data_IF_925988635971
#
_entry.id   IF_925988635971
#
_cell.length_a   1.000
_cell.length_b   1.000
_cell.length_c   1.000
_cell.angle_alpha   90.00
_cell.angle_beta   90.00
_cell.angle_gamma   90.00
#
_symmetry.space_group_name_H-M   'P 1'
#
loop_
_entity.id
_entity.type
_entity.pdbx_description
1 polymer ?
#
# COMPACT_ATOMS: atom_id res chain seq x y z
N UNK A 1 -15.21 6.98 6.73
CA UNK A 1 -15.61 5.65 6.39
C UNK A 1 -14.40 4.68 6.15
N UNK A 2 -13.66 3.79 6.57
CA UNK A 2 -12.02 3.19 5.85
C UNK A 2 -12.54 2.89 4.38
N UNK A 3 -11.97 2.43 4.11
CA UNK A 3 -11.62 2.09 2.45
C UNK A 3 -10.18 1.21 2.06
N UNK A 4 -10.81 0.37 1.71
CA UNK A 4 -9.83 -1.36 1.58
C UNK A 4 -9.72 -1.13 -0.25
N UNK A 5 -8.43 -0.35 -0.44
CA UNK A 5 -8.17 -0.48 -2.10
C UNK A 5 -7.54 -1.28 -2.79
N UNK A 6 -8.06 -2.20 -4.24
CA UNK A 6 -7.67 -2.64 -4.92
C UNK A 6 -6.49 -2.01 -5.34
N UNK A 7 -5.31 -2.66 -5.96
CA UNK A 7 -4.05 -1.80 -6.54
C UNK A 7 -3.30 -2.57 -7.62
N UNK A 8 -3.24 -1.70 -8.20
CA UNK A 8 -1.98 -1.85 -9.41
C UNK A 8 -0.58 -2.26 -8.81
N UNK A 9 -0.24 -3.17 -8.57
CA UNK A 9 1.12 -3.86 -8.32
C UNK A 9 1.96 -3.67 -9.43
N UNK A 10 3.39 -3.26 -9.21
CA UNK A 10 3.97 -4.00 -10.26
C UNK A 10 5.51 -4.57 -9.83
N UNK A 11 5.07 -5.27 -8.50
CA UNK A 11 6.13 -6.13 -8.47
C UNK A 11 6.83 -7.16 -9.43
N UNK A 12 5.78 -6.96 -10.65
CA UNK A 12 6.11 -8.38 -11.30
C UNK A 12 6.69 -9.52 -11.20
N UNK A 13 5.66 -10.19 -9.64
CA UNK A 13 6.04 -11.41 -9.18
C UNK A 13 5.59 -12.51 -10.28
N UNK A 14 4.53 -11.93 -11.20
CA UNK A 14 4.02 -12.72 -11.99
C UNK A 14 4.41 -12.38 -13.54
N UNK A 15 4.44 -13.36 -14.57
CA UNK A 15 4.78 -12.79 -15.68
C UNK A 15 3.03 -12.05 -16.72
N UNK A 16 1.99 -12.45 -16.13
CA UNK A 16 1.09 -11.67 -16.07
C UNK A 16 0.54 -10.78 -15.24
N UNK A 17 1.03 -10.27 -14.65
CA UNK A 17 0.89 -9.26 -13.26
C UNK A 17 2.03 -8.00 -13.57
N UNK A 18 1.37 -6.84 -14.67
CA UNK A 18 2.36 -5.90 -15.05
C UNK A 18 0.51 -4.97 -14.95
N UNK A 19 1.35 -3.71 -15.00
CA UNK A 19 0.76 -2.14 -14.75
C UNK A 19 -0.59 -2.49 -15.88
N UNK A 20 0.12 -2.95 -17.13
CA UNK A 20 -0.55 -2.59 -18.45
C UNK A 20 -2.21 -3.98 -18.06
N UNK A 21 -2.12 -4.82 -17.68
CA UNK A 21 -3.02 -6.05 -17.29
C UNK A 21 -3.77 -5.37 -16.03
N UNK A 22 -3.25 -5.11 -15.24
CA UNK A 22 -3.76 -4.65 -13.89
C UNK A 22 -4.81 -3.33 -14.31
N UNK A 23 -4.25 -2.56 -14.92
CA UNK A 23 -4.95 -1.08 -15.49
C UNK A 23 -6.07 -1.12 -16.51
N UNK A 24 -6.06 -2.79 -17.19
CA UNK A 24 -7.28 -3.21 -18.39
C UNK A 24 -8.30 -3.78 -17.60
N UNK A 25 -7.87 -5.08 -15.88
CA UNK A 25 -8.97 -4.99 -15.13
C UNK A 25 -9.35 -3.83 -14.51
N UNK A 26 -8.91 -3.12 -14.13
CA UNK A 26 -9.58 -1.70 -13.53
C UNK A 26 -10.56 -1.23 -14.13
N UNK A 27 -10.74 -0.72 -15.59
CA UNK A 27 -11.34 -0.28 -16.17
C UNK A 27 -12.66 -1.21 -17.05
N UNK A 28 -12.08 -2.22 -17.12
CA UNK A 28 -12.99 -3.72 -17.37
C UNK A 28 -14.07 -3.58 -16.17
N UNK A 29 -13.65 -3.84 -15.07
CA UNK A 29 -14.62 -3.90 -13.80
C UNK A 29 -15.09 -2.61 -13.51
N UNK A 30 -14.32 -1.64 -14.13
CA UNK A 30 -15.36 -0.39 -13.99
C UNK A 30 -15.53 0.23 -12.00
N UNK A 31 -13.71 0.00 -11.73
CA UNK A 31 -13.47 0.14 -10.60
C UNK A 31 -13.24 1.89 -10.47
N UNK A 32 -13.94 2.17 -9.10
CA UNK A 32 -14.15 3.86 -9.69
C UNK A 32 -12.60 4.03 -8.01
N UNK A 33 -12.18 3.30 -7.60
CA UNK A 33 -10.68 3.82 -7.17
C UNK A 33 -9.84 2.85 -7.10
N UNK A 34 -8.75 2.46 -6.87
CA UNK A 34 -7.63 2.05 -6.56
C UNK A 34 -6.04 2.38 -6.20
N UNK A 35 -5.14 1.85 -5.64
CA UNK A 35 -3.97 2.39 -4.81
C UNK A 35 -3.01 1.89 -6.67
N UNK A 36 -1.90 2.58 -6.59
CA UNK A 36 -0.97 2.69 -7.45
C UNK A 36 0.19 2.44 -6.20
N UNK A 37 0.96 1.19 -6.95
CA UNK A 37 2.29 0.95 -6.33
C UNK A 37 3.43 1.15 -7.27
N UNK A 38 4.46 1.93 -7.41
CA UNK A 38 5.44 2.19 -8.83
C UNK A 38 6.85 1.41 -8.28
N UNK A 39 6.75 0.91 -7.27
CA UNK A 39 8.23 0.18 -6.84
C UNK A 39 8.46 -0.55 -7.82
N UNK A 40 8.34 -1.25 -8.73
CA UNK A 40 8.65 -1.89 -9.83
C UNK A 40 8.34 -1.45 -10.72
N UNK A 41 8.52 -0.03 -11.02
CA UNK A 41 8.30 0.55 -12.17
C UNK A 41 9.76 1.55 -12.19
N UNK A 42 10.44 1.28 -13.66
CA UNK A 42 11.83 2.18 -13.39
C UNK A 42 11.06 3.70 -14.17
N UNK A 43 12.41 4.54 -13.27
CA UNK A 43 11.97 6.08 -13.74
C UNK A 43 11.94 6.46 -15.51
N UNK A 44 12.35 5.29 -16.07
CA UNK A 44 12.45 5.62 -17.19
C UNK A 44 10.85 5.39 -17.65
N UNK A 45 10.25 4.35 -17.13
CA UNK A 45 9.05 4.23 -17.64
C UNK A 45 7.43 4.42 -17.09
N UNK A 46 8.21 5.20 -15.57
CA UNK A 46 7.03 5.91 -15.69
C UNK A 46 6.33 6.51 -16.01
N UNK A 47 6.68 7.22 -17.34
CA UNK A 47 5.76 8.37 -18.21
C UNK A 47 5.05 7.71 -19.01
N UNK A 48 5.32 6.48 -19.32
CA UNK A 48 4.63 5.68 -19.76
C UNK A 48 3.32 5.22 -19.07
N UNK A 49 3.35 4.49 -17.87
CA UNK A 49 2.72 4.38 -17.25
C UNK A 49 1.50 5.43 -16.55
N UNK A 50 2.28 6.51 -16.64
CA UNK A 50 1.34 7.80 -16.34
C UNK A 50 0.33 8.25 -17.45
N UNK A 51 1.07 7.91 -18.47
CA UNK A 51 0.23 8.58 -19.53
C UNK A 51 -0.58 7.38 -20.47
N UNK A 52 -0.99 5.83 -19.68
CA UNK A 52 -1.71 5.12 -19.38
C UNK A 52 -2.71 5.40 -18.93
N UNK A 53 -2.32 5.94 -17.42
CA UNK A 53 -3.63 5.80 -16.09
C UNK A 53 -4.71 7.37 -17.00
N UNK A 54 -3.79 8.49 -17.19
CA UNK A 54 -4.69 9.37 -18.27
C UNK A 54 -5.33 9.18 -19.22
N UNK A 55 -5.20 8.41 -19.87
CA UNK A 55 -6.11 7.71 -21.26
C UNK A 55 -6.66 7.10 -20.79
N UNK A 56 -6.91 5.80 -20.15
CA UNK A 56 -7.73 5.64 -19.22
C UNK A 56 -8.70 6.50 -18.47
N UNK A 57 -8.58 7.02 -17.65
CA UNK A 57 -9.54 8.08 -16.96
C UNK A 57 -10.36 9.06 -17.85
N UNK A 58 -9.97 8.85 -19.03
CA UNK A 58 -10.26 9.80 -19.88
C UNK A 58 -11.53 9.45 -20.45
N UNK A 59 -11.45 7.79 -20.64
CA UNK A 59 -12.62 7.04 -21.29
C UNK A 59 -13.84 6.32 -19.97
N UNK A 60 -13.05 6.32 -18.67
CA UNK A 60 -13.92 6.42 -17.61
C UNK A 60 -13.40 7.02 -15.91
N UNK A 61 -13.74 8.03 -15.65
CA UNK A 61 -12.83 8.78 -14.77
C UNK A 61 -12.47 7.60 -13.49
N UNK A 62 -11.63 7.57 -13.08
CA UNK A 62 -11.47 6.97 -11.37
C UNK A 62 -10.24 7.45 -10.90
N UNK A 63 -10.28 7.68 -9.36
CA UNK A 63 -9.31 8.03 -8.69
C UNK A 63 -8.41 7.35 -8.20
N UNK A 64 -7.37 7.97 -8.05
CA UNK A 64 -5.67 6.81 -7.13
C UNK A 64 -5.83 7.87 -5.79
N UNK A 65 -6.30 7.32 -4.29
CA UNK A 65 -6.26 8.17 -3.37
C UNK A 65 -5.07 7.99 -2.88
N UNK A 66 -4.71 6.90 -2.97
CA UNK A 66 -3.19 6.33 -2.44
C UNK A 66 -1.86 5.85 -3.32
N UNK A 67 -0.81 6.01 -3.10
CA UNK A 67 0.33 5.91 -3.99
C UNK A 67 1.34 5.63 -3.23
N UNK A 68 1.98 4.16 -3.63
CA UNK A 68 3.09 3.79 -2.57
C UNK A 68 4.54 4.27 -4.10
N UNK A 69 5.17 5.07 -3.56
CA UNK A 69 6.07 6.09 -4.28
C UNK A 69 7.57 5.47 -4.05
N UNK A 70 8.47 6.03 -4.83
CA UNK A 70 9.83 5.28 -4.30
C UNK A 70 10.54 7.10 -4.27
N UNK A 71 11.89 6.58 -3.59
CA UNK A 71 12.62 7.77 -3.11
C UNK A 71 13.27 8.59 -4.65
N UNK A 72 13.33 7.46 -5.91
CA UNK A 72 13.67 8.93 -6.79
C UNK A 72 12.27 9.31 -7.52
N UNK A 73 11.15 9.84 -7.32
CA UNK A 73 9.83 10.23 -7.60
C UNK A 73 10.42 11.86 -7.62
N UNK A 74 10.50 12.28 -8.63
CA UNK A 74 10.65 13.77 -8.75
C UNK A 74 8.99 14.80 -8.48
N UNK A 75 9.09 15.94 -7.65
CA UNK A 75 8.02 16.49 -7.51
C UNK A 75 6.95 16.75 -8.45
N UNK A 76 7.42 16.52 -8.99
CA UNK A 76 6.37 17.14 -10.79
C UNK A 76 5.56 15.25 -11.05
N UNK A 77 5.83 14.64 -10.26
CA UNK A 77 5.30 13.11 -10.23
C UNK A 77 4.49 12.95 -9.35
N UNK A 78 4.55 13.50 -8.34
CA UNK A 78 3.50 13.65 -7.17
C UNK A 78 2.85 14.77 -7.54
N UNK A 79 2.53 15.75 -8.05
CA UNK A 79 1.84 16.84 -8.54
C UNK A 79 0.65 16.56 -9.60
N UNK A 80 0.96 15.75 -10.78
CA UNK A 80 0.55 15.14 -11.76
C UNK A 80 -0.62 14.02 -11.00
N UNK A 81 -0.01 13.25 -10.27
CA UNK A 81 -0.94 12.43 -9.50
C UNK A 81 -2.08 12.97 -8.78
N UNK A 82 -2.08 13.83 -8.09
CA UNK A 82 -2.39 14.68 -7.22
C UNK A 82 -3.60 15.29 -7.99
N UNK A 83 -3.17 16.22 -9.02
CA UNK A 83 -3.96 16.95 -10.17
C UNK A 83 -4.80 16.00 -10.97
N UNK A 84 -4.28 14.81 -11.25
CA UNK A 84 -5.29 14.21 -12.39
C UNK A 84 -5.96 12.89 -11.85
N UNK A 85 -5.12 12.34 -10.30
CA UNK A 85 -6.62 11.09 -9.58
C UNK A 85 -7.12 11.63 -8.51
N UNK A 86 -6.61 12.82 -7.76
CA UNK A 86 -7.10 13.09 -6.57
C UNK A 86 -6.17 12.72 -5.79
N UNK A 87 -4.98 12.21 -5.94
CA UNK A 87 -4.29 11.46 -5.04
C UNK A 87 -3.50 12.37 -3.23
N UNK A 88 -4.31 11.61 -2.10
CA UNK A 88 -4.33 12.16 -1.06
C UNK A 88 -3.17 11.93 -0.41
N UNK A 89 -2.68 11.01 -0.28
CA UNK A 89 -1.53 9.93 0.37
C UNK A 89 -1.00 9.35 -0.16
N UNK A 90 0.79 9.64 0.32
CA UNK A 90 1.82 8.57 -0.66
C UNK A 90 2.53 8.05 0.90
N UNK A 91 2.83 6.62 0.47
CA UNK A 91 4.16 6.40 1.09
C UNK A 91 5.08 6.28 0.93
N UNK A 92 6.69 6.22 1.23
CA UNK A 92 7.71 5.96 1.09
C UNK A 92 8.38 4.70 2.04
N UNK A 93 9.10 3.97 1.37
CA UNK A 93 10.34 3.09 2.38
C UNK A 93 11.14 4.55 3.21
N UNK A 94 11.82 4.08 4.71
CA UNK A 94 12.40 4.83 5.08
C UNK A 94 13.59 5.61 4.53
N UNK A 95 13.50 7.20 4.29
CA UNK A 95 14.58 7.95 4.10
C UNK A 95 16.37 7.13 4.58
N UNK A 96 16.73 6.53 5.29
CA UNK A 96 17.53 6.07 6.02
C UNK A 96 17.89 4.75 5.36
N UNK A 97 17.10 4.18 4.67
CA UNK A 97 17.58 3.41 3.96
C UNK A 97 17.36 3.47 2.61
N UNK A 98 16.38 4.12 1.89
CA UNK A 98 15.87 5.22 0.70
C UNK A 98 16.11 6.34 0.72
N UNK A 99 17.57 6.75 0.22
CA UNK A 99 17.61 8.03 0.55
C UNK A 99 16.97 8.92 -0.55
N UNK A 100 16.20 10.20 -0.36
CA UNK A 100 15.42 10.78 -2.01
C UNK A 100 16.32 11.49 -2.35
N UNK A 101 16.26 11.00 -3.54
CA UNK A 101 16.89 11.84 -4.90
C UNK A 101 16.44 13.07 -5.51
N UNK A 102 15.40 13.60 -4.45
CA UNK A 102 14.91 14.76 -4.92
C UNK A 102 14.62 15.74 -3.36
N UNK A 103 14.73 16.79 -3.10
CA UNK A 103 13.90 17.38 -2.04
C UNK A 103 12.76 17.57 -2.09
N UNK A 104 11.86 17.28 -1.26
CA UNK A 104 10.40 17.19 -0.77
C UNK A 104 10.16 18.80 -0.17
N UNK A 105 9.40 19.21 -0.64
CA UNK A 105 8.92 20.48 0.24
C UNK A 105 7.68 20.28 1.43
N UNK A 106 7.63 21.08 2.38
CA UNK A 106 6.70 20.51 3.52
C UNK A 106 5.51 20.70 3.02
N UNK A 107 4.71 20.54 1.94
CA UNK A 107 3.33 20.09 1.32
C UNK A 107 3.10 18.76 1.20
N UNK A 108 4.24 18.14 0.34
CA UNK A 108 4.31 17.07 -0.30
C UNK A 108 4.88 16.02 1.18
N UNK A 109 5.56 16.31 1.48
CA UNK A 109 5.99 15.95 3.00
C UNK A 109 5.15 15.68 3.69
N UNK A 110 3.68 16.22 4.23
CA UNK A 110 2.74 16.52 5.04
C UNK A 110 1.28 15.35 3.99
N UNK A 111 2.17 14.88 3.50
CA UNK A 111 0.98 13.81 2.44
C UNK A 111 1.62 12.79 2.46
N UNK A 112 2.92 12.26 2.75
CA UNK A 112 3.83 11.21 3.08
C UNK A 112 3.84 10.55 4.32
N UNK A 113 3.30 9.45 4.69
CA UNK A 113 3.71 8.48 5.65
C UNK A 113 4.86 7.35 5.33
N UNK A 114 5.41 6.94 6.18
CA UNK A 114 6.69 6.21 6.56
C UNK A 114 7.01 4.78 6.64
N UNK A 115 6.84 4.02 5.62
CA UNK A 115 6.51 2.35 5.95
C UNK A 115 7.57 1.90 6.77
N UNK A 116 7.09 0.58 7.95
CA UNK A 116 7.76 -0.79 8.35
C UNK A 116 8.07 -1.65 7.18
N UNK A 117 9.30 -0.94 6.23
CA UNK A 117 8.88 -1.49 5.04
C UNK A 117 10.12 -3.09 5.44
N UNK A 118 10.55 -3.19 6.13
CA UNK A 118 11.51 -4.64 6.53
C UNK A 118 10.50 -5.36 8.18
N UNK A 119 10.35 -6.74 8.30
CA UNK A 119 10.60 -7.16 9.32
C UNK A 119 11.54 -7.11 10.51
N UNK A 120 12.54 -6.89 9.52
CA UNK A 120 13.99 -7.08 10.64
C UNK A 120 14.43 -5.61 11.00
N UNK A 121 13.61 -4.29 10.67
CA UNK A 121 14.04 -3.21 11.16
C UNK A 121 13.10 -2.48 11.74
N UNK A 122 13.03 -2.07 12.85
CA UNK A 122 11.57 -1.06 13.80
C UNK A 122 12.22 0.56 13.12
N UNK A 123 11.15 1.25 12.47
CA UNK A 123 11.30 2.71 12.51
C UNK A 123 12.16 3.50 13.47
N UNK A 124 12.24 4.29 13.51
CA UNK A 124 13.41 5.35 14.50
C UNK A 124 12.34 6.52 14.17
N UNK A 125 12.29 7.15 15.35
CA UNK A 125 12.06 8.89 15.25
C UNK A 125 12.62 9.64 14.05
N UNK A 126 14.01 9.55 13.72
CA UNK A 126 14.43 10.29 12.25
C UNK A 126 13.64 9.71 10.95
N UNK A 127 13.24 8.40 10.77
CA UNK A 127 12.49 7.88 10.10
C UNK A 127 11.32 9.00 9.97
N UNK A 128 10.86 9.41 10.60
CA UNK A 128 9.69 9.59 10.74
C UNK A 128 9.69 11.29 10.78
N UNK A 129 10.86 12.04 10.90
CA UNK A 129 10.66 13.48 11.05
C UNK A 129 10.66 14.40 10.08
N UNK A 130 9.27 15.13 9.89
CA UNK A 130 9.12 15.83 9.04
C UNK A 130 8.34 15.19 7.71
N UNK A 131 7.93 14.16 8.02
CA UNK A 131 6.16 13.36 7.63
C UNK A 131 5.43 13.17 7.96
N UNK A 132 4.27 13.22 7.34
CA UNK A 132 2.57 12.69 8.04
C UNK A 132 2.53 11.74 9.26
N UNK A 133 3.77 10.52 8.77
CA UNK A 133 3.18 10.14 10.13
C UNK A 133 3.41 8.38 9.40
N UNK A 134 3.61 7.52 10.14
CA UNK A 134 3.41 5.82 9.65
C UNK A 134 2.41 5.48 8.30
N UNK A 135 2.35 4.26 7.58
CA UNK A 135 1.93 4.08 6.52
C UNK A 135 2.04 2.49 7.41
N UNK A 136 1.63 1.48 8.23
CA UNK A 136 1.64 0.43 8.82
C UNK A 136 1.31 -0.61 7.86
N UNK A 137 2.64 -1.40 7.48
CA UNK A 137 2.33 -2.54 6.59
C UNK A 137 1.79 -3.70 7.67
N UNK A 138 0.70 -4.47 7.44
CA UNK A 138 0.09 -4.65 8.49
C UNK A 138 1.00 -6.23 8.60
N UNK A 139 0.90 -6.90 7.56
CA UNK A 139 1.60 -8.26 6.92
C UNK A 139 3.50 -7.79 7.77
N UNK A 140 4.08 -7.24 7.58
CA UNK A 140 5.22 -7.47 8.14
C UNK A 140 5.03 -7.00 9.83
N UNK A 141 4.25 -6.29 10.02
CA UNK A 141 3.88 -6.19 11.76
C UNK A 141 3.59 -7.69 12.32
N UNK A 142 2.74 -8.18 11.72
CA UNK A 142 2.19 -9.75 11.82
C UNK A 142 3.94 -10.70 11.76
N UNK A 143 4.40 -10.79 10.41
CA UNK A 143 5.95 -11.12 10.71
C UNK A 143 6.52 -10.42 11.77
N UNK A 144 7.04 -9.36 12.08
CA UNK A 144 7.23 -9.06 13.43
C UNK A 144 7.49 -9.88 14.51
N UNK A 145 5.83 -9.84 14.62
CA UNK A 145 5.04 -10.30 15.90
C UNK A 145 5.19 -11.87 15.43
N UNK A 146 5.58 -12.81 14.87
CA UNK A 146 5.62 -13.99 14.66
C UNK A 146 7.07 -14.50 14.72
N UNK A 147 7.63 -13.96 14.00
CA UNK A 147 9.29 -14.45 13.75
C UNK A 147 10.40 -13.30 14.24
N UNK A 148 10.28 -12.08 14.75
CA UNK A 148 11.02 -10.97 15.46
C UNK A 148 10.54 -10.09 16.38
N UNK A 149 10.14 -10.89 17.46
CA UNK A 149 9.50 -10.22 18.73
C UNK A 149 10.19 -9.29 19.18
N UNK A 150 11.58 -8.95 19.14
CA UNK A 150 12.68 -7.48 19.18
C UNK A 150 12.54 -6.78 18.69
N UNK A 151 11.90 -7.18 17.30
CA UNK A 151 11.64 -6.16 16.33
C UNK A 151 10.43 -5.36 16.33
N UNK A 152 9.31 -6.46 16.51
CA UNK A 152 8.15 -5.73 17.01
C UNK A 152 8.02 -5.35 18.35
N UNK A 153 8.60 -5.21 19.31
CA UNK A 153 8.34 -4.66 20.37
C UNK A 153 9.50 -3.03 20.29
N UNK A 154 10.44 -2.72 19.52
CA UNK A 154 10.75 -1.74 19.27
C UNK A 154 9.67 -0.88 18.71
N UNK A 155 9.09 -1.27 17.71
CA UNK A 155 7.66 -0.72 16.80
C UNK A 155 6.90 -0.03 17.21
N UNK A 156 6.35 -1.17 19.06
CA UNK A 156 5.01 -0.39 19.13
C UNK A 156 5.31 0.98 20.04
N UNK A 157 6.37 1.46 20.30
CA UNK A 157 6.33 2.87 20.51
C UNK A 157 6.22 4.03 19.39
N UNK A 158 6.10 3.67 18.05
CA UNK A 158 6.28 4.38 17.22
C UNK A 158 5.03 4.13 16.58
N UNK A 159 4.26 3.09 16.57
CA UNK A 159 2.79 3.14 16.66
C UNK A 159 1.79 4.22 17.53
N UNK A 160 2.42 4.02 19.00
CA UNK A 160 1.61 4.82 19.56
C UNK A 160 2.23 6.30 19.82
N UNK A 161 3.31 6.79 19.01
CA UNK A 161 3.72 8.11 18.87
C UNK A 161 3.25 8.61 17.67
N UNK A 162 3.17 8.10 17.01
CA UNK A 162 2.78 9.06 15.47
C UNK A 162 1.40 8.80 14.82
N UNK A 163 0.90 9.37 13.78
CA UNK A 163 -0.15 9.22 13.34
C UNK A 163 -0.37 8.13 12.20
N UNK A 164 -1.47 6.97 12.32
CA UNK A 164 -1.22 6.37 11.16
C UNK A 164 -2.00 6.77 9.89
N UNK A 165 -1.63 7.20 8.67
CA UNK A 165 -2.29 7.37 7.82
C UNK A 165 -2.74 6.37 6.49
N UNK A 166 -1.79 5.59 6.41
CA UNK A 166 -2.41 4.54 5.54
C UNK A 166 -2.29 2.99 5.81
N UNK A 167 -2.41 2.33 5.51
CA UNK A 167 -1.79 0.02 5.89
C UNK A 167 -2.05 0.05 4.01
N UNK A 168 -0.94 -0.89 4.14
CA UNK A 168 -0.49 -2.03 3.38
C UNK A 168 -1.33 -3.35 3.79
N UNK A 169 -1.54 -4.35 3.09
CA UNK A 169 -2.38 -5.47 3.40
C UNK A 169 -1.58 -6.06 2.42
N UNK A 170 -0.78 -7.67 3.12
CA UNK A 170 -0.64 -8.66 1.96
C UNK A 170 -0.90 -9.87 2.86
N UNK A 171 -0.90 -10.92 2.54
CA UNK A 171 -1.31 -11.99 2.71
C UNK A 171 -0.23 -12.76 3.48
N UNK A 172 -0.33 -13.74 4.66
CA UNK A 172 0.49 -13.84 5.41
C UNK A 172 0.86 -15.71 5.80
N UNK A 173 1.31 -16.08 5.08
CA UNK A 173 1.16 -18.03 5.42
C UNK A 173 1.88 -17.63 6.85
N UNK A 174 0.77 -18.33 8.01
CA UNK A 174 1.45 -18.95 9.31
C UNK A 174 1.99 -20.47 9.30
N UNK A 175 1.64 -21.19 8.07
CA UNK A 175 2.42 -22.75 8.01
C UNK A 175 3.61 -22.64 8.23
N UNK A 176 4.47 -22.24 7.96
CA UNK A 176 5.81 -21.76 7.94
C UNK A 176 6.34 -21.12 8.93
N UNK A 177 5.74 -20.70 10.33
CA UNK A 177 6.20 -19.87 11.13
C UNK A 177 7.57 -20.52 11.42
N UNK A 178 8.32 -19.72 11.74
CA UNK A 178 9.82 -19.81 11.97
C UNK A 178 11.25 -20.04 10.43
N UNK A 179 10.23 -20.20 9.29
CA UNK A 179 11.25 -20.56 8.11
C UNK A 179 10.39 -19.23 7.24
N UNK A 180 11.70 -19.06 6.18
CA UNK A 180 11.17 -17.83 5.34
C UNK A 180 9.98 -16.48 5.65
N UNK A 181 10.22 -15.56 4.47
CA UNK A 181 9.02 -14.71 4.94
C UNK A 181 7.40 -15.27 4.88
N UNK A 182 6.86 -14.58 6.23
CA UNK A 182 5.57 -15.04 6.15
C UNK A 182 4.58 -14.06 5.51
N UNK A 183 5.14 -12.81 5.07
CA UNK A 183 4.04 -11.77 4.53
C UNK A 183 4.64 -12.18 2.70
N UNK A 184 3.46 -11.97 1.94
CA UNK A 184 3.73 -12.80 0.55
C UNK A 184 2.73 -11.25 -0.04
N UNK A 185 2.97 -11.20 -1.36
CA UNK A 185 2.28 -10.11 -2.18
C UNK A 185 1.53 -11.51 -2.94
N UNK A 186 1.42 -12.24 -2.77
CA UNK A 186 0.84 -13.65 -3.60
C UNK A 186 -0.22 -14.33 -2.60
N UNK A 187 -1.81 -13.90 -2.65
CA UNK A 187 -2.74 -14.76 -1.35
C UNK A 187 -2.81 -16.37 -2.09
N UNK A 188 -2.95 -16.86 -1.63
CA UNK A 188 -3.54 -18.19 -1.89
C UNK A 188 -4.54 -19.24 -1.33
N UNK A 189 -5.25 -18.10 -0.29
CA UNK A 189 -6.69 -18.71 0.18
C UNK A 189 -7.07 -17.44 0.97
N UNK A 190 -8.39 -17.20 1.06
CA UNK A 190 -8.75 -15.87 2.07
C UNK A 190 -8.19 -15.97 3.14
N UNK A 191 -8.07 -16.80 3.82
CA UNK A 191 -7.41 -17.51 5.56
C UNK A 191 -6.20 -17.13 5.89
N UNK A 192 -5.15 -16.26 4.66
CA UNK A 192 -4.15 -15.44 4.64
C UNK A 192 -4.47 -14.33 4.76
N UNK A 193 -5.75 -14.01 5.57
CA UNK A 193 -5.87 -12.41 5.86
C UNK A 193 -6.24 -12.54 7.17
N UNK A 194 -6.66 -13.84 8.06
CA UNK A 194 -7.10 -13.97 9.29
C UNK A 194 -6.34 -13.54 10.65
N UNK A 195 -4.98 -13.19 10.20
CA UNK A 195 -4.55 -12.52 11.06
C UNK A 195 -4.30 -11.23 11.12
N UNK A 196 -5.14 -10.25 10.62
CA UNK A 196 -5.52 -9.06 10.73
C UNK A 196 -6.61 -9.31 12.24
N UNK A 197 -7.21 -10.05 12.72
CA UNK A 197 -8.22 -9.88 13.86
C UNK A 197 -6.85 -10.06 15.13
N UNK A 198 -6.09 -10.23 14.61
CA UNK A 198 -4.94 -10.13 16.06
C UNK A 198 -4.70 -8.70 16.51
N UNK A 199 -4.85 -7.52 15.28
CA UNK A 199 -5.29 -5.95 15.93
C UNK A 199 -6.25 -5.44 16.42
N UNK A 200 -5.86 -4.60 16.90
CA UNK A 200 -6.82 -2.73 17.35
C UNK A 200 -7.57 -2.67 15.81
N UNK A 201 -8.54 -1.99 16.60
CA UNK A 201 -9.21 -1.43 15.10
C UNK A 201 -8.55 -0.08 14.80
N UNK A 202 -7.65 0.74 15.49
CA UNK A 202 -7.11 1.78 16.12
C UNK A 202 -5.28 2.07 15.18
N UNK A 203 -4.87 0.64 14.61
CA UNK A 203 -4.00 0.22 14.03
C UNK A 203 -4.42 0.75 12.35
N UNK A 204 -5.69 -0.01 12.08
CA UNK A 204 -6.26 0.72 10.57
C UNK A 204 -6.45 2.26 10.45
N UNK A 205 -5.82 2.67 9.51
CA UNK A 205 -6.27 3.98 8.70
C UNK A 205 -7.28 3.66 8.10
N UNK A 206 -8.17 4.70 7.37
CA UNK A 206 -9.28 4.66 6.61
C UNK A 206 -9.15 4.77 5.40
N UNK A 207 -7.72 4.63 4.82
CA UNK A 207 -7.07 4.20 4.09
C UNK A 207 -6.20 3.51 4.13
N UNK A 208 -6.42 2.00 3.47
CA UNK A 208 -5.61 0.33 3.31
C UNK A 208 -5.64 0.04 2.16
N UNK A 209 -4.63 -0.31 1.49
CA UNK A 209 -4.39 -0.71 0.24
C UNK A 209 -4.01 -1.96 0.32
N UNK A 210 -4.38 -3.20 -0.51
CA UNK A 210 -3.73 -4.16 -0.57
C UNK A 210 -2.71 -4.14 -1.75
N UNK A 211 -1.56 -4.66 -1.37
CA UNK A 211 -0.20 -5.17 -1.77
C UNK A 211 -0.39 -6.60 -2.34
N UNK A 212 -1.24 -6.68 -3.48
CA UNK A 212 -1.35 -8.27 -3.57
C UNK A 212 -1.17 -7.89 -5.66
N UNK A 213 -0.23 -9.29 -6.14
CA UNK A 213 0.20 -9.35 -7.79
C UNK A 213 -1.21 -10.12 -8.30
N UNK A 214 -2.11 -10.74 -7.42
CA UNK A 214 -3.48 -11.10 -7.65
C UNK A 214 -4.12 -10.07 -8.72
N UNK A 215 -4.91 -11.18 -9.64
CA UNK A 215 -6.11 -10.30 -10.40
C UNK A 215 -6.84 -9.21 -9.66
N UNK A 216 -7.40 -8.63 -10.31
CA UNK A 216 -7.76 -7.18 -9.58
C UNK A 216 -9.45 -8.05 -9.00
N UNK A 217 -10.12 -8.71 -9.97
CA UNK A 217 -11.00 -9.72 -9.19
C UNK A 217 -11.00 -10.65 -7.54
N UNK A 218 -10.26 -11.04 -8.12
CA UNK A 218 -9.26 -11.58 -6.42
C UNK A 218 -8.92 -10.66 -5.53
N UNK A 219 -8.10 -9.41 -5.46
CA UNK A 219 -8.47 -8.70 -4.89
C UNK A 219 -9.37 -8.34 -4.33
N UNK A 220 -10.93 -8.13 -4.82
CA UNK A 220 -12.10 -7.88 -4.63
C UNK A 220 -12.80 -8.82 -3.58
N UNK A 221 -12.27 -9.79 -3.71
CA UNK A 221 -12.65 -10.84 -3.09
C UNK A 221 -12.26 -10.94 -1.85
N UNK A 222 -10.71 -10.88 -1.73
CA UNK A 222 -9.97 -10.40 -0.66
C UNK A 222 -10.80 -9.12 0.10
N UNK A 223 -11.16 -8.31 -0.60
CA UNK A 223 -11.65 -7.00 0.62
C UNK A 223 -12.70 -7.31 0.84
N UNK A 224 -13.72 -7.82 0.07
CA UNK A 224 -15.09 -7.91 0.82
C UNK A 224 -14.74 -9.18 2.14
N UNK A 225 -14.02 -9.98 1.82
CA UNK A 225 -13.80 -11.00 2.94
C UNK A 225 -13.16 -9.90 4.67
N UNK A 226 -11.73 -9.37 4.07
CA UNK A 226 -11.25 -7.97 4.89
C UNK A 226 -12.62 -7.41 5.23
N UNK A 227 -13.53 -6.68 4.91
CA UNK A 227 -14.21 -5.81 5.18
C UNK A 227 -14.91 -6.68 6.67
N UNK A 228 -15.57 -8.05 6.20
CA UNK A 228 -16.26 -9.15 6.79
C UNK A 228 -15.74 -8.86 8.35
N UNK A 229 -14.41 -9.52 8.10
CA UNK A 229 -13.18 -10.13 8.91
C UNK A 229 -13.20 -8.83 10.11
N UNK A 230 -13.14 -7.82 9.73
CA UNK A 230 -12.97 -6.41 10.71
C UNK A 230 -14.27 -5.32 10.96
N UNK A 231 -15.27 -6.47 10.85
CA UNK A 231 -17.10 -5.81 10.69
C UNK A 231 -16.62 -4.10 9.70
N UNK A 232 -16.04 -4.02 8.81
CA UNK A 232 -16.45 -2.78 8.49
C UNK A 232 -17.51 -2.90 7.37
N UNK A 233 -18.46 -1.62 7.28
CA UNK A 233 -19.77 -1.79 6.41
C UNK A 233 -19.21 -1.50 5.31
N UNK A 234 -19.83 -2.44 4.05
CA UNK A 234 -19.40 -2.10 3.20
C UNK A 234 -19.57 -0.96 2.25
N UNK A 235 -18.54 -0.69 1.59
CA UNK A 235 -19.10 0.21 0.49
C UNK A 235 -19.95 0.05 -0.37
N UNK A 236 -21.37 0.14 -0.73
CA UNK A 236 -21.90 -0.07 -1.86
C UNK A 236 -21.23 0.48 -3.00
N UNK A 237 -21.30 -0.24 -3.96
CA UNK A 237 -20.95 0.06 -5.22
C UNK A 237 -21.72 0.73 -5.91
N UNK A 238 -21.20 1.70 -6.33
CA UNK A 238 -22.23 2.52 -7.47
C UNK A 238 -23.09 1.35 -8.21
N UNK A 239 -24.37 1.39 -8.27
CA UNK A 239 -25.23 0.52 -9.09
C UNK A 239 -25.17 1.63 -10.69
#
# INVERSE_FOLDING_TARGET
MRRILPSITTHGLRADSNWHTKLGEITRLGIDQCALFVTGVKSTDRPALFSALLAASKHRPFRIPFVHAVSNMAPAEFEFLISNFGTERFNLHPVSEFPLSHALDAELRSRIFIENASPDRALTAADLHGFAGLCVDISHLEEMRLNRLEAFQRFLPALAAFPIGANHISAVRTERAGEAPLSVHLFQDLEDFRYLQQYSAAVFADICALELENPIQEQLDAIKFIEELLAIPSVKAAA
#
